data_IF_499914013278
#
_entry.id   IF_499914013278
#
_cell.length_a   1.000
_cell.length_b   1.000
_cell.length_c   1.000
_cell.angle_alpha   90.00
_cell.angle_beta   90.00
_cell.angle_gamma   90.00
#
_symmetry.space_group_name_H-M   'P 1'
#
loop_
_entity.id
_entity.type
_entity.pdbx_description
1 polymer ?
#
# COMPACT_ATOMS: atom_id res chain seq x y z
N UNK A 1 10.02 23.00 4.10
CA UNK A 1 9.46 21.51 3.44
C UNK A 1 10.76 20.97 3.38
N UNK A 2 10.95 19.59 4.34
CA UNK A 2 11.74 18.93 4.18
C UNK A 2 11.61 17.59 2.53
N UNK A 3 12.77 17.77 1.98
CA UNK A 3 13.07 17.37 0.35
C UNK A 3 12.41 16.05 0.25
N UNK A 4 11.21 15.61 0.11
CA UNK A 4 10.34 14.51 -0.17
C UNK A 4 11.24 13.56 -1.16
N UNK A 5 12.02 14.52 -2.04
CA UNK A 5 12.49 13.86 -3.14
C UNK A 5 13.57 13.03 -2.62
N UNK A 6 13.86 12.98 -1.70
CA UNK A 6 15.46 11.73 -0.92
C UNK A 6 14.37 10.30 -0.82
N UNK A 7 13.45 10.49 0.13
CA UNK A 7 12.03 9.29 0.44
C UNK A 7 11.37 8.56 -1.03
N UNK A 8 11.15 9.53 -1.97
CA UNK A 8 10.79 8.88 -2.91
C UNK A 8 11.69 8.27 -4.41
N UNK A 9 13.25 8.59 -4.07
CA UNK A 9 14.42 8.07 -4.53
C UNK A 9 14.75 7.15 -3.60
N UNK A 10 14.44 6.69 -2.61
CA UNK A 10 14.57 5.29 -1.77
C UNK A 10 13.85 4.55 -1.82
N UNK A 11 13.05 4.76 -2.94
CA UNK A 11 11.73 3.38 -2.88
C UNK A 11 11.93 2.79 -4.18
N UNK A 12 12.22 3.61 -5.42
CA UNK A 12 13.88 3.24 -6.83
C UNK A 12 14.84 2.68 -6.12
N UNK A 13 15.42 2.67 -4.98
CA UNK A 13 16.39 2.63 -4.96
C UNK A 13 16.74 0.89 -4.27
N UNK A 14 15.45 0.83 -3.46
CA UNK A 14 15.17 -0.48 -2.82
C UNK A 14 14.38 -1.11 -4.06
N UNK A 15 13.85 -1.16 -5.30
CA UNK A 15 13.38 -1.62 -6.14
C UNK A 15 14.58 -1.93 -6.70
N UNK A 16 15.69 -1.44 -7.17
CA UNK A 16 16.69 -1.68 -8.01
C UNK A 16 17.75 -2.78 -6.72
N UNK A 17 17.55 -2.69 -5.46
CA UNK A 17 18.39 -3.65 -4.95
C UNK A 17 18.06 -4.93 -4.65
N UNK A 18 16.23 -5.44 -4.76
CA UNK A 18 15.35 -6.29 -4.94
C UNK A 18 15.83 -7.05 -6.31
N UNK A 19 15.61 -6.26 -7.35
CA UNK A 19 16.32 -6.85 -8.45
C UNK A 19 17.72 -7.37 -8.71
N UNK A 20 18.82 -6.75 -8.48
CA UNK A 20 19.73 -7.11 -8.07
C UNK A 20 20.10 -8.21 -7.33
N UNK A 21 19.60 -8.51 -6.10
CA UNK A 21 18.67 -9.95 -5.32
C UNK A 21 18.59 -10.99 -5.91
N UNK A 22 17.89 -10.86 -6.98
CA UNK A 22 16.74 -11.63 -7.99
C UNK A 22 17.72 -12.14 -9.11
N UNK A 23 18.62 -11.30 -9.73
CA UNK A 23 20.00 -11.39 -10.35
C UNK A 23 20.83 -12.13 -10.02
N UNK A 24 21.18 -12.13 -8.35
CA UNK A 24 22.37 -12.98 -8.50
C UNK A 24 21.44 -14.34 -7.75
N UNK A 25 20.14 -14.37 -7.31
CA UNK A 25 19.78 -15.83 -6.91
C UNK A 25 19.58 -16.58 -7.96
N UNK A 26 19.23 -15.92 -9.20
CA UNK A 26 19.13 -16.83 -10.64
C UNK A 26 20.32 -16.62 -11.39
N UNK A 27 21.36 -16.17 -11.19
CA UNK A 27 22.78 -16.22 -11.74
C UNK A 27 22.35 -16.01 -13.09
N UNK A 28 21.87 -14.36 -13.42
CA UNK A 28 22.09 -13.90 -14.33
C UNK A 28 21.81 -12.54 -14.37
N UNK A 29 22.01 -11.77 -15.24
CA UNK A 29 22.46 -10.30 -15.38
C UNK A 29 21.14 -9.57 -14.79
N UNK A 30 21.14 -8.40 -13.79
CA UNK A 30 20.25 -6.99 -14.02
C UNK A 30 19.51 -6.88 -14.38
N UNK A 31 20.23 -6.75 -15.53
CA UNK A 31 19.46 -6.52 -17.14
C UNK A 31 18.49 -7.45 -18.02
N UNK A 32 18.69 -9.11 -17.34
CA UNK A 32 17.70 -9.96 -17.56
C UNK A 32 16.36 -9.74 -17.10
N UNK A 33 16.72 -9.46 -15.56
CA UNK A 33 15.75 -8.98 -14.57
C UNK A 33 14.86 -8.30 -14.87
N UNK A 34 15.37 -7.21 -15.48
CA UNK A 34 14.70 -5.73 -15.92
C UNK A 34 13.76 -6.17 -17.16
N UNK A 35 14.49 -6.61 -17.96
CA UNK A 35 13.55 -7.17 -19.09
C UNK A 35 12.13 -8.07 -18.61
N UNK A 36 12.62 -8.88 -17.78
CA UNK A 36 11.46 -9.91 -17.23
C UNK A 36 10.18 -9.25 -16.35
N UNK A 37 10.78 -7.87 -15.83
CA UNK A 37 10.15 -6.94 -15.32
C UNK A 37 8.70 -6.12 -16.43
N UNK A 38 10.12 -6.15 -17.07
CA UNK A 38 9.42 -5.43 -18.38
C UNK A 38 8.41 -6.05 -19.29
N UNK A 39 8.40 -7.45 -19.56
CA UNK A 39 7.18 -8.16 -20.14
C UNK A 39 6.07 -8.34 -19.13
N UNK A 40 6.59 -8.67 -17.47
CA UNK A 40 5.10 -8.75 -16.70
C UNK A 40 4.09 -7.25 -17.12
N UNK A 41 4.73 -6.05 -17.17
CA UNK A 41 3.77 -5.25 -17.55
C UNK A 41 3.30 -5.23 -18.47
N UNK A 42 3.50 -5.78 -19.14
CA UNK A 42 2.91 -5.81 -21.45
C UNK A 42 1.49 -7.00 -21.31
N UNK A 43 0.36 -6.64 -21.74
CA UNK A 43 -0.47 -7.37 -22.15
C UNK A 43 -0.40 -8.63 -22.73
N UNK A 44 -0.52 -10.09 -22.06
CA UNK A 44 0.00 -11.07 -22.90
C UNK A 44 -0.77 -11.58 -24.26
N UNK A 45 -1.92 -10.69 -24.19
CA UNK A 45 -2.94 -10.89 -25.43
C UNK A 45 -2.31 -10.21 -26.90
N UNK A 46 -1.14 -9.49 -26.75
CA UNK A 46 -0.11 -9.09 -27.88
C UNK A 46 1.08 -9.49 -28.12
N UNK A 47 0.84 -10.08 -29.41
CA UNK A 47 2.13 -10.41 -30.31
C UNK A 47 3.42 -10.15 -29.59
N UNK A 48 3.74 -8.98 -29.29
CA UNK A 48 5.13 -8.28 -29.15
C UNK A 48 5.41 -8.64 -27.51
N UNK A 49 4.53 -9.47 -26.75
CA UNK A 49 4.95 -10.18 -25.59
C UNK A 49 5.25 -11.52 -25.85
N UNK A 50 4.74 -12.25 -26.55
CA UNK A 50 5.45 -13.54 -26.84
C UNK A 50 6.67 -13.59 -27.78
N UNK A 51 6.85 -12.28 -28.23
CA UNK A 51 8.20 -12.53 -29.37
C UNK A 51 9.45 -11.93 -28.15
N UNK A 52 9.02 -11.04 -27.63
CA UNK A 52 10.32 -11.17 -26.21
C UNK A 52 10.51 -11.95 -24.70
N UNK A 53 9.30 -12.84 -25.08
CA UNK A 53 9.09 -13.89 -23.87
C UNK A 53 10.13 -15.38 -24.21
N UNK A 54 9.68 -15.30 -25.69
CA UNK A 54 10.75 -16.44 -26.22
C UNK A 54 12.20 -15.96 -26.52
N UNK A 55 12.50 -15.24 -27.31
CA UNK A 55 13.51 -14.41 -26.72
C UNK A 55 14.50 -14.56 -25.01
N UNK A 56 14.03 -14.16 -23.76
CA UNK A 56 14.28 -14.57 -22.71
C UNK A 56 14.13 -16.10 -22.51
N UNK A 57 13.46 -16.93 -23.10
CA UNK A 57 13.06 -18.08 -22.69
C UNK A 57 14.55 -19.12 -23.50
N UNK A 58 15.04 -18.15 -24.92
CA UNK A 58 15.98 -18.71 -25.19
C UNK A 58 17.12 -18.72 -24.89
N UNK A 59 17.49 -17.73 -24.02
CA UNK A 59 18.80 -17.07 -22.91
C UNK A 59 18.68 -17.73 -21.39
N UNK A 60 17.54 -17.87 -21.20
CA UNK A 60 17.48 -18.49 -19.54
C UNK A 60 17.02 -20.19 -19.43
N UNK A 61 16.71 -20.12 -20.41
CA UNK A 61 16.50 -22.00 -20.02
C UNK A 61 15.19 -22.43 -19.39
N UNK A 62 15.48 -23.14 -18.69
CA UNK A 62 14.88 -23.76 -17.43
C UNK A 62 14.80 -22.65 -16.04
N UNK A 63 15.33 -21.34 -16.52
CA UNK A 63 15.47 -20.90 -14.97
C UNK A 63 14.15 -19.24 -15.55
N UNK A 64 13.51 -19.76 -17.15
CA UNK A 64 12.53 -18.76 -17.09
C UNK A 64 11.58 -18.63 -16.27
N UNK A 65 10.79 -19.72 -16.55
CA UNK A 65 9.40 -19.64 -15.72
C UNK A 65 10.13 -19.30 -14.11
N UNK A 66 10.85 -20.29 -13.27
CA UNK A 66 11.46 -19.53 -11.99
C UNK A 66 11.68 -18.26 -11.81
N UNK A 67 12.03 -17.28 -12.67
CA UNK A 67 12.73 -15.93 -12.64
C UNK A 67 11.49 -15.41 -12.94
N UNK A 68 10.68 -15.88 -13.96
CA UNK A 68 8.93 -15.07 -14.00
C UNK A 68 8.42 -14.79 -12.72
N UNK A 69 8.06 -16.24 -12.41
CA UNK A 69 7.24 -16.03 -10.82
C UNK A 69 7.63 -15.29 -10.01
N UNK A 70 9.27 -15.56 -9.60
CA UNK A 70 9.99 -14.41 -8.39
C UNK A 70 9.50 -13.23 -8.69
N UNK A 71 9.91 -12.90 -9.99
CA UNK A 71 9.60 -11.33 -10.41
C UNK A 71 8.23 -10.86 -10.12
N UNK A 72 7.24 -12.15 -10.42
CA UNK A 72 5.73 -11.53 -10.38
C UNK A 72 5.55 -11.14 -9.16
N UNK A 73 6.03 -12.21 -7.68
CA UNK A 73 5.81 -12.19 -6.60
C UNK A 73 6.55 -10.77 -6.22
N UNK A 74 7.58 -10.27 -6.58
CA UNK A 74 8.40 -8.79 -5.99
C UNK A 74 6.91 -8.33 -6.51
N UNK A 75 6.66 -7.65 -7.78
CA UNK A 75 5.76 -7.03 -8.57
C UNK A 75 4.42 -6.70 -7.65
N UNK A 76 3.91 -8.08 -7.25
CA UNK A 76 2.65 -8.38 -6.47
C UNK A 76 2.77 -7.46 -5.01
N UNK A 77 4.16 -7.63 -4.35
CA UNK A 77 4.25 -7.05 -2.71
C UNK A 77 4.28 -5.72 -3.21
N UNK A 78 4.75 -5.03 -3.96
CA UNK A 78 5.08 -3.73 -4.28
C UNK A 78 3.99 -3.34 -4.33
N UNK A 79 3.01 -3.26 -5.27
CA UNK A 79 1.65 -3.00 -6.41
C UNK A 79 0.84 -3.01 -4.76
N UNK A 80 0.80 -4.13 -3.88
CA UNK A 80 0.19 -4.12 -2.36
C UNK A 80 0.29 -3.14 -1.66
N UNK A 81 1.94 -2.72 -1.34
CA UNK A 81 2.40 -1.59 -0.75
C UNK A 81 1.91 -0.45 -1.20
N UNK A 82 2.10 -0.01 -2.52
CA UNK A 82 1.25 1.18 -3.26
C UNK A 82 -0.27 1.37 -3.02
N UNK A 83 -0.87 0.20 -3.28
CA UNK A 83 -2.38 0.42 -2.77
C UNK A 83 -2.48 0.82 -1.47
N UNK A 84 -2.15 -0.05 -0.15
CA UNK A 84 -2.50 0.80 0.87
C UNK A 84 -1.74 1.74 1.10
N UNK A 85 -0.87 2.41 0.21
CA UNK A 85 -0.57 3.99 0.55
C UNK A 85 -1.58 4.80 -0.10
N UNK A 86 -2.03 4.43 -1.69
CA UNK A 86 -3.06 5.29 -1.86
C UNK A 86 -4.60 5.42 -1.67
N UNK A 87 -4.71 3.86 -0.72
CA UNK A 87 -5.84 4.19 0.18
C UNK A 87 -5.78 4.91 1.61
N UNK A 88 -4.55 5.27 1.87
CA UNK A 88 -4.23 5.76 3.12
C UNK A 88 -5.02 7.78 2.49
N UNK A 89 -4.22 8.06 1.52
CA UNK A 89 -4.00 9.51 1.14
C UNK A 89 -5.48 9.52 0.44
N UNK A 90 -6.30 8.84 -0.53
CA UNK A 90 -7.87 8.93 -0.70
C UNK A 90 -8.68 8.78 0.99
N UNK A 91 -8.05 9.09 2.02
CA UNK A 91 -8.66 8.80 2.96
C UNK A 91 -8.06 10.20 3.75
N UNK A 92 -6.94 10.68 3.63
CA UNK A 92 -6.31 11.99 3.73
C UNK A 92 -7.04 13.22 3.02
N UNK A 93 -7.42 12.93 1.93
CA UNK A 93 -7.45 13.89 0.66
C UNK A 93 -8.66 15.00 1.45
N UNK A 94 -9.87 14.64 1.72
CA UNK A 94 -11.12 15.14 2.28
C UNK A 94 -10.68 16.00 3.41
N UNK A 95 -9.44 15.88 3.73
CA UNK A 95 -9.22 16.74 5.22
C UNK A 95 -8.13 17.82 4.80
N UNK A 96 -7.18 17.94 3.86
CA UNK A 96 -5.91 18.94 3.84
C UNK A 96 -6.81 20.29 3.40
N UNK A 97 -7.86 20.51 2.92
CA UNK A 97 -8.49 21.93 3.26
C UNK A 97 -8.05 22.52 4.29
N UNK A 98 -8.35 21.53 5.39
CA UNK A 98 -8.31 21.71 7.10
C UNK A 98 -6.96 22.45 7.46
N UNK A 99 -5.62 21.98 6.80
CA UNK A 99 -4.57 22.35 6.79
C UNK A 99 -4.25 23.82 6.64
N UNK A 100 -5.14 24.38 6.02
CA UNK A 100 -4.44 25.96 5.93
C UNK A 100 -5.54 26.60 7.10
N UNK A 101 -6.23 26.63 7.92
CA UNK A 101 -7.03 27.29 8.61
C UNK A 101 -6.61 26.56 10.06
N UNK A 102 -6.27 25.27 10.22
CA UNK A 102 -5.84 25.03 11.80
C UNK A 102 -4.37 24.99 12.06
N UNK A 103 -3.17 24.95 10.86
CA UNK A 103 -2.35 25.25 10.90
C UNK A 103 -1.61 23.64 11.16
N UNK A 104 -0.15 23.11 12.05
CA UNK A 104 0.41 21.67 11.82
C UNK A 104 0.10 21.36 12.83
N UNK A 105 -0.74 21.55 13.74
CA UNK A 105 -1.37 20.37 15.37
C UNK A 105 -2.03 19.70 14.74
N UNK A 106 -3.17 20.58 13.53
CA UNK A 106 -4.20 19.78 12.98
C UNK A 106 -3.84 18.39 12.32
N UNK A 107 -2.59 18.08 12.22
CA UNK A 107 -2.32 16.76 11.49
C UNK A 107 -2.44 15.62 12.96
N UNK A 108 -2.05 16.24 14.08
CA UNK A 108 -2.20 14.98 15.13
C UNK A 108 -3.25 14.85 15.60
N UNK A 109 -4.53 15.85 15.50
CA UNK A 109 -5.90 15.59 15.52
C UNK A 109 -6.57 14.43 14.39
N UNK A 110 -5.95 15.20 13.04
CA UNK A 110 -6.35 14.27 12.02
C UNK A 110 -6.06 12.73 12.18
N UNK A 111 -4.49 12.56 12.81
CA UNK A 111 -4.15 11.06 13.44
C UNK A 111 -5.12 10.67 14.23
N UNK A 112 -4.91 11.01 15.48
CA UNK A 112 -6.12 10.40 16.43
C UNK A 112 -7.59 10.52 15.91
N UNK A 113 -8.56 11.07 15.33
CA UNK A 113 -9.30 11.34 14.85
C UNK A 113 -9.69 9.67 13.83
N UNK A 114 -8.46 9.53 12.62
CA UNK A 114 -8.72 8.53 11.60
C UNK A 114 -8.11 7.25 12.27
N UNK A 115 -7.47 7.20 13.41
CA UNK A 115 -7.05 5.93 14.06
C UNK A 115 -8.24 5.15 15.43
N UNK A 116 -9.01 6.73 15.58
CA UNK A 116 -9.89 5.83 16.47
C UNK A 116 -11.40 5.96 15.66
N UNK A 117 -11.33 6.64 14.94
CA UNK A 117 -12.80 6.33 14.27
C UNK A 117 -13.14 4.61 13.45
N UNK A 118 -14.17 4.17 14.01
CA UNK A 118 -14.46 3.07 14.03
C UNK A 118 -14.96 2.97 12.23
N UNK A 119 -14.87 1.77 11.93
CA UNK A 119 -15.50 1.65 10.27
C UNK A 119 -16.80 1.06 10.54
N UNK A 120 -17.31 1.81 9.74
CA UNK A 120 -18.94 1.72 9.19
C UNK A 120 -19.76 0.97 8.54
N UNK A 121 -18.69 0.37 7.67
CA UNK A 121 -18.62 -0.37 6.43
C UNK A 121 -16.89 -1.02 6.27
N UNK A 122 -16.75 -2.48 6.01
CA UNK A 122 -15.95 -2.87 5.82
C UNK A 122 -16.07 -4.20 4.88
N UNK A 123 -15.32 -4.44 3.86
CA UNK A 123 -15.47 -6.00 2.82
C UNK A 123 -15.01 -6.55 4.39
N UNK A 124 -14.18 -7.03 5.39
CA UNK A 124 -13.89 -8.22 6.13
C UNK A 124 -15.10 -7.71 7.48
N UNK A 125 -15.98 -8.42 7.84
CA UNK A 125 -17.00 -8.42 8.71
C UNK A 125 -16.11 -7.88 9.71
N UNK A 126 -15.63 -8.97 10.35
CA UNK A 126 -14.70 -8.57 11.83
C UNK A 126 -14.11 -7.14 11.92
N UNK A 127 -14.29 -6.38 10.79
CA UNK A 127 -13.60 -5.02 11.03
C UNK A 127 -14.89 -4.28 11.18
N UNK A 128 -15.95 -4.27 11.14
CA UNK A 128 -17.04 -3.25 10.88
C UNK A 128 -17.40 -3.27 12.15
N UNK A 129 -18.04 -1.68 12.86
CA UNK A 129 -17.91 -1.40 13.96
C UNK A 129 -16.31 -1.47 15.04
N UNK A 130 -15.27 -1.28 14.23
CA UNK A 130 -14.20 -1.54 15.11
C UNK A 130 -13.10 -0.22 14.50
N UNK A 131 -12.56 0.62 15.38
CA UNK A 131 -11.26 1.19 15.06
C UNK A 131 -9.86 0.91 14.56
N UNK A 132 -8.83 1.22 13.68
CA UNK A 132 -8.02 0.99 13.55
C UNK A 132 -6.82 0.63 14.41
N UNK A 133 -6.78 1.28 16.02
CA UNK A 133 -6.67 1.32 17.01
C UNK A 133 -7.26 -0.31 18.11
N UNK A 134 -8.88 -0.03 18.11
CA UNK A 134 -8.74 -1.38 18.35
C UNK A 134 -8.91 -2.53 17.92
N UNK A 135 -8.27 -2.94 16.02
CA UNK A 135 -8.33 -3.43 15.55
C UNK A 135 -6.52 -4.25 15.54
N UNK A 136 -5.64 -3.20 15.85
CA UNK A 136 -3.94 -3.10 16.24
C UNK A 136 -3.86 -3.80 17.67
N UNK A 137 -4.60 -2.93 18.75
CA UNK A 137 -4.13 -3.21 19.64
C UNK A 137 -5.30 -4.51 20.83
N UNK A 138 -6.07 -4.98 19.75
CA UNK A 138 -7.39 -5.94 20.87
C UNK A 138 -7.65 -5.26 21.89
N UNK A 139 -7.59 -4.02 22.43
CA UNK A 139 -7.93 -3.94 23.09
C UNK A 139 -9.33 -2.73 22.58
N UNK A 140 -10.31 -2.89 23.30
CA UNK A 140 -12.24 -1.52 22.83
C UNK A 140 -11.80 -0.25 23.58
N UNK A 141 -11.87 0.78 23.36
CA UNK A 141 -12.33 1.67 23.77
C UNK A 141 -13.31 2.82 23.62
N UNK A 142 -13.55 3.49 24.26
CA UNK A 142 -14.45 4.83 24.27
C UNK A 142 -14.66 5.42 22.95
N UNK A 143 -15.84 5.95 22.25
CA UNK A 143 -15.96 6.57 21.44
C UNK A 143 -15.22 7.70 21.58
N UNK A 144 -13.96 8.17 20.30
CA UNK A 144 -12.92 9.11 19.94
C UNK A 144 -13.60 10.41 20.59
N UNK A 145 -14.55 10.68 20.81
CA UNK A 145 -14.94 12.15 21.27
C UNK A 145 -15.27 11.95 23.06
N UNK A 146 -15.56 10.53 23.60
CA UNK A 146 -15.40 10.49 24.68
C UNK A 146 -13.49 10.37 25.37
N UNK A 147 -12.92 9.54 24.37
CA UNK A 147 -11.31 10.30 24.53
C UNK A 147 -11.21 11.53 24.62
N UNK A 148 -11.66 12.44 24.19
CA UNK A 148 -11.65 13.69 24.37
C UNK A 148 -11.87 14.04 25.10
N UNK A 149 -12.77 13.90 26.13
CA UNK A 149 -13.67 14.07 27.12
C UNK A 149 -14.51 15.00 26.79
N UNK A 150 -15.00 14.66 25.25
CA UNK A 150 -16.23 15.26 25.24
C UNK A 150 -17.74 14.24 25.18
N UNK A 151 -18.85 14.09 25.80
CA UNK A 151 -20.11 13.99 25.80
C UNK A 151 -20.85 13.33 24.80
N UNK A 152 -21.24 12.27 24.29
CA UNK A 152 -21.89 11.89 23.03
C UNK A 152 -23.29 12.33 23.21
N UNK A 153 -23.66 13.26 22.46
CA UNK A 153 -25.25 13.39 22.18
C UNK A 153 -25.55 12.20 22.53
N UNK A 154 -26.46 11.45 23.18
CA UNK A 154 -27.70 10.83 23.12
C UNK A 154 -28.98 11.00 22.70
N UNK A 155 -29.66 11.07 21.70
CA UNK A 155 -30.76 11.21 21.05
C UNK A 155 -31.82 10.73 22.54
N UNK A 156 -32.72 11.57 23.08
CA UNK A 156 -33.92 11.05 24.01
C UNK A 156 -34.85 10.27 23.54
N UNK A 157 -34.64 8.96 23.42
CA UNK A 157 -36.08 7.96 22.71
C UNK A 157 -35.70 6.75 22.07
N UNK A 158 -34.77 6.24 22.15
CA UNK A 158 -35.83 4.72 21.30
C UNK A 158 -35.60 3.65 22.46
N UNK A 159 -37.35 4.11 23.46
CA UNK A 159 -38.07 3.41 24.10
C UNK A 159 -39.18 2.48 22.89
N UNK A 160 -38.57 1.51 22.47
CA UNK A 160 -39.04 -0.16 21.89
C UNK A 160 -38.33 -1.23 21.71
#
# INVERSE_FOLDING_TARGET
MVNQRDDLLRFAYRLDQELEKLAKSFWCGTDIVRKMLSLQQQNPLKNAYWYKATGLHSKLGDRFFPLQEAVGNLVDGFHRAISKVENFYSRLRPYFFLRRNIGPAYLDILRFFLNHTSFMRSEKSERVGKSPAELLTGQAHPHWLELLGFTRFKKSGSLA
#
